data_IF_741222413135
#
_entry.id   IF_741222413135
#
_cell.length_a   1.000
_cell.length_b   1.000
_cell.length_c   1.000
_cell.angle_alpha   90.00
_cell.angle_beta   90.00
_cell.angle_gamma   90.00
#
_symmetry.space_group_name_H-M   'P 1'
#
loop_
_entity.id
_entity.type
_entity.pdbx_description
1 polymer ?
#
# COMPACT_ATOMS: atom_id res chain seq x y z
N UNK A 1 -51.82 -11.39 -24.86
CA UNK A 1 -50.85 -10.12 -24.29
C UNK A 1 -50.48 -10.97 -22.41
N UNK A 2 -49.99 -11.80 -22.20
CA UNK A 2 -48.63 -11.61 -21.97
C UNK A 2 -48.40 -10.73 -20.47
N UNK A 3 -48.21 -11.79 -19.29
CA UNK A 3 -47.78 -11.48 -17.89
C UNK A 3 -47.08 -10.25 -17.25
N UNK A 4 -47.44 -9.85 -16.07
CA UNK A 4 -47.29 -10.47 -14.40
C UNK A 4 -45.42 -9.82 -13.92
N UNK A 5 -45.25 -9.01 -13.09
CA UNK A 5 -44.42 -9.60 -12.21
C UNK A 5 -43.48 -9.15 -12.31
N UNK A 6 -42.60 -8.54 -11.82
CA UNK A 6 -41.06 -8.01 -11.46
C UNK A 6 -40.07 -8.96 -10.78
N UNK A 7 -38.84 -9.35 -11.24
CA UNK A 7 -38.49 -10.28 -10.04
C UNK A 7 -37.01 -9.33 -9.47
N UNK A 8 -36.62 -9.14 -8.07
CA UNK A 8 -36.11 -8.68 -7.28
C UNK A 8 -34.73 -9.70 -7.09
N UNK A 9 -33.38 -9.62 -7.33
CA UNK A 9 -32.67 -10.02 -6.41
C UNK A 9 -31.81 -9.76 -5.65
N UNK A 10 -32.13 -10.11 -4.39
CA UNK A 10 -30.99 -9.58 -3.04
C UNK A 10 -29.90 -10.90 -2.88
N UNK A 11 -28.64 -10.36 -2.92
CA UNK A 11 -27.67 -11.18 -2.68
C UNK A 11 -27.09 -10.94 -1.41
N UNK A 12 -27.46 -11.82 -0.89
CA UNK A 12 -26.92 -12.01 0.61
C UNK A 12 -25.15 -12.16 0.84
N UNK A 13 -24.52 -11.46 1.13
CA UNK A 13 -23.02 -12.30 1.20
C UNK A 13 -22.73 -12.39 2.44
N UNK A 14 -22.38 -13.56 3.02
CA UNK A 14 -21.72 -14.28 3.90
C UNK A 14 -20.65 -14.46 4.45
N UNK A 15 -20.46 -13.55 5.90
CA UNK A 15 -18.96 -13.25 5.95
C UNK A 15 -18.69 -14.38 6.78
N UNK A 16 -16.73 -15.30 6.97
CA UNK A 16 -16.36 -15.51 7.04
C UNK A 16 -15.21 -14.72 8.04
N UNK A 17 -15.11 -15.12 9.31
CA UNK A 17 -13.46 -14.07 10.04
C UNK A 17 -12.56 -14.95 9.93
N UNK A 18 -11.07 -14.70 9.50
CA UNK A 18 -10.27 -15.24 9.60
C UNK A 18 -9.37 -14.74 10.80
N UNK A 19 -9.00 -15.93 11.98
CA UNK A 19 -8.66 -15.86 12.80
C UNK A 19 -7.14 -15.98 12.82
N UNK A 20 -6.14 -14.77 13.74
CA UNK A 20 -5.38 -14.81 13.79
C UNK A 20 -4.47 -15.43 14.47
N UNK A 21 -3.21 -16.73 14.03
CA UNK A 21 -2.53 -17.27 14.81
C UNK A 21 -1.17 -16.48 14.90
N UNK A 22 -0.07 -15.19 15.90
CA UNK A 22 0.67 -15.33 16.23
C UNK A 22 2.08 -16.33 16.27
N UNK A 23 2.95 -16.52 15.57
CA UNK A 23 4.29 -17.12 16.42
C UNK A 23 5.56 -16.73 15.66
N UNK A 24 5.89 -16.04 16.73
CA UNK A 24 7.58 -15.53 17.32
C UNK A 24 8.43 -15.90 15.88
N UNK A 25 9.68 -14.90 15.30
CA UNK A 25 10.29 -15.73 14.23
C UNK A 25 11.75 -15.58 15.51
N UNK A 26 12.91 -16.29 15.41
CA UNK A 26 14.26 -15.83 15.17
C UNK A 26 14.77 -16.32 14.44
N UNK A 27 15.68 -15.48 13.72
CA UNK A 27 17.09 -15.74 12.87
C UNK A 27 17.32 -16.51 12.29
N UNK A 28 17.81 -16.25 10.85
CA UNK A 28 18.92 -16.26 9.67
C UNK A 28 18.72 -17.83 9.60
N UNK A 29 19.14 -17.98 7.83
CA UNK A 29 20.39 -18.82 6.75
C UNK A 29 19.61 -19.71 6.27
N UNK A 30 19.00 -19.94 5.65
CA UNK A 30 19.81 -20.76 4.22
C UNK A 30 18.60 -21.68 3.43
N UNK A 31 18.63 -21.39 2.46
CA UNK A 31 17.80 -22.57 0.82
C UNK A 31 16.56 -22.50 1.37
N UNK A 32 16.19 -21.47 0.62
CA UNK A 32 14.48 -21.88 0.34
C UNK A 32 13.93 -23.57 -0.43
N UNK A 33 13.56 -24.60 0.26
CA UNK A 33 12.96 -25.23 -0.41
C UNK A 33 11.30 -25.09 -0.20
N UNK A 34 10.67 -25.50 -1.82
CA UNK A 34 9.13 -25.07 -1.31
C UNK A 34 8.67 -26.15 -0.92
N UNK A 35 8.07 -25.97 -0.17
CA UNK A 35 7.06 -26.76 0.29
C UNK A 35 5.65 -26.67 0.00
N UNK A 36 5.25 -26.65 -1.16
CA UNK A 36 3.17 -26.59 -1.69
C UNK A 36 2.60 -27.46 0.02
N UNK A 37 1.84 -27.56 0.53
CA UNK A 37 1.06 -28.03 1.12
C UNK A 37 -0.59 -28.22 0.25
N UNK A 38 -0.25 -29.76 -0.39
CA UNK A 38 -1.47 -30.23 -1.18
C UNK A 38 -2.52 -30.60 -0.04
N UNK A 39 -4.10 -30.22 0.04
CA UNK A 39 -5.35 -30.84 0.79
C UNK A 39 -5.29 -31.55 -0.19
N UNK A 40 -5.89 -33.26 -0.29
CA UNK A 40 -5.96 -34.17 -1.00
C UNK A 40 -7.51 -34.28 -0.20
N UNK A 41 -8.58 -34.58 -1.32
CA UNK A 41 -10.28 -34.88 -0.72
C UNK A 41 -9.90 -35.49 -2.53
N UNK A 42 -10.66 -36.81 -2.19
CA UNK A 42 -10.37 -38.27 -3.23
C UNK A 42 -12.13 -37.98 -2.97
N UNK A 43 -11.77 -37.89 -4.86
CA UNK A 43 -13.43 -38.47 -5.28
C UNK A 43 -12.87 -39.05 -6.70
N UNK A 44 -13.64 -40.53 -6.59
CA UNK A 44 -13.09 -41.20 -7.80
C UNK A 44 -14.50 -40.42 -9.02
N UNK A 45 -14.05 -40.28 -10.28
CA UNK A 45 -14.11 -40.59 -11.56
C UNK A 45 -13.46 -40.73 -12.83
N UNK A 46 -13.97 -42.09 -13.66
CA UNK A 46 -13.12 -41.96 -14.75
C UNK A 46 -13.39 -41.11 -16.13
N UNK A 47 -12.35 -41.49 -17.22
CA UNK A 47 -12.39 -40.68 -18.02
C UNK A 47 -11.05 -39.43 -18.63
N UNK A 48 -10.60 -39.64 -19.77
CA UNK A 48 -9.80 -39.15 -21.13
C UNK A 48 -8.99 -37.51 -20.13
N UNK A 49 -7.83 -38.33 -20.67
CA UNK A 49 -6.15 -37.32 -20.32
C UNK A 49 -6.46 -36.51 -21.71
N UNK A 50 -6.83 -35.44 -21.68
CA UNK A 50 -6.55 -34.41 -22.15
C UNK A 50 -5.55 -33.85 -21.98
N UNK A 51 -4.28 -33.76 -22.35
CA UNK A 51 -3.09 -32.74 -21.95
C UNK A 51 -3.37 -31.03 -22.31
N UNK A 52 -4.18 -30.74 -21.33
CA UNK A 52 -4.15 -29.20 -21.45
C UNK A 52 -2.62 -28.76 -21.18
N UNK A 53 -1.77 -28.25 -21.58
CA UNK A 53 -0.73 -27.46 -21.11
C UNK A 53 -1.02 -26.30 -20.93
N UNK A 54 -1.63 -25.84 -19.75
CA UNK A 54 -1.22 -24.55 -19.08
C UNK A 54 -0.03 -24.43 -18.56
N UNK A 55 0.44 -23.42 -19.91
CA UNK A 55 1.77 -22.88 -20.26
C UNK A 55 1.18 -21.40 -19.02
N UNK A 56 2.03 -21.67 -17.56
CA UNK A 56 1.99 -20.90 -16.57
C UNK A 56 3.07 -20.08 -16.64
N UNK A 57 2.84 -18.60 -17.13
CA UNK A 57 3.79 -17.94 -17.54
C UNK A 57 4.18 -17.22 -16.22
N UNK A 58 5.40 -18.03 -15.27
CA UNK A 58 5.42 -16.75 -13.95
C UNK A 58 5.81 -15.90 -14.44
N UNK A 59 5.49 -14.59 -13.50
CA UNK A 59 5.27 -13.67 -13.38
C UNK A 59 6.92 -13.13 -13.03
N UNK A 60 7.82 -12.50 -13.17
CA UNK A 60 8.78 -12.52 -12.48
C UNK A 60 9.32 -10.80 -12.33
N UNK A 61 10.04 -10.43 -11.52
CA UNK A 61 10.19 -9.16 -10.75
C UNK A 61 11.38 -8.30 -11.77
N UNK A 62 10.83 -7.52 -11.95
CA UNK A 62 11.83 -6.91 -12.78
C UNK A 62 13.40 -6.21 -12.03
N UNK A 63 14.44 -5.78 -12.45
CA UNK A 63 15.77 -5.18 -11.55
C UNK A 63 15.04 -4.39 -10.35
N UNK A 64 15.39 -4.04 -9.36
CA UNK A 64 15.20 -2.75 -8.47
C UNK A 64 15.45 -1.67 -8.92
N UNK A 65 14.89 -0.94 -9.08
CA UNK A 65 14.92 0.61 -8.97
C UNK A 65 15.59 1.63 -7.57
N UNK A 66 16.65 2.24 -7.40
CA UNK A 66 16.51 2.42 -5.99
C UNK A 66 16.51 4.40 -6.08
N UNK A 67 16.11 4.48 -5.10
CA UNK A 67 15.61 6.29 -5.10
C UNK A 67 16.58 6.85 -3.78
N UNK A 68 16.98 7.97 -3.88
CA UNK A 68 18.06 8.55 -2.38
C UNK A 68 16.37 9.03 -1.72
N UNK A 69 16.69 8.89 -0.54
CA UNK A 69 15.44 9.68 0.27
C UNK A 69 16.31 10.57 1.76
N UNK A 70 15.99 10.28 3.09
CA UNK A 70 16.62 11.05 4.18
C UNK A 70 17.36 9.98 4.90
N UNK A 71 17.65 10.21 6.16
CA UNK A 71 18.48 9.74 6.61
C UNK A 71 16.85 9.06 8.09
N UNK A 72 17.35 7.70 7.49
CA UNK A 72 16.55 6.58 8.44
C UNK A 72 15.10 6.75 8.13
N UNK A 73 15.21 6.21 6.65
CA UNK A 73 13.77 6.22 6.06
C UNK A 73 12.81 5.03 7.23
N UNK A 74 11.43 5.10 7.12
CA UNK A 74 11.17 4.18 8.46
C UNK A 74 10.04 3.62 8.13
N UNK A 75 8.95 4.79 7.39
CA UNK A 75 7.41 4.75 6.95
C UNK A 75 8.08 4.66 5.56
N UNK A 76 6.28 4.03 4.78
CA UNK A 76 6.34 4.33 3.19
C UNK A 76 4.45 4.38 2.91
N UNK A 77 4.31 5.22 2.10
CA UNK A 77 2.55 5.23 1.85
C UNK A 77 2.34 5.13 0.06
N UNK A 78 1.37 5.30 -0.54
CA UNK A 78 1.26 5.10 -1.77
C UNK A 78 -0.21 6.11 -2.52
N UNK A 79 -0.10 7.16 -2.97
CA UNK A 79 -0.90 8.29 -3.01
C UNK A 79 -1.25 9.04 -4.16
N UNK A 80 -1.96 9.29 -4.87
CA UNK A 80 -1.88 10.08 -6.01
C UNK A 80 -1.92 11.60 -5.27
N UNK A 81 -1.10 12.13 -5.27
CA UNK A 81 -0.88 13.68 -4.39
C UNK A 81 -1.11 14.98 -5.45
N UNK A 82 -1.07 14.47 -6.34
CA UNK A 82 -1.11 15.67 -7.18
C UNK A 82 -1.89 16.03 -8.08
N UNK A 83 -2.65 14.56 -8.06
CA UNK A 83 -4.15 14.25 -9.36
C UNK A 83 -3.73 14.03 -10.34
N UNK A 84 -3.03 13.73 -10.66
CA UNK A 84 -2.27 12.99 -12.12
C UNK A 84 -2.50 11.56 -12.70
N UNK A 85 -3.77 10.80 -11.79
CA UNK A 85 -3.76 9.90 -11.74
C UNK A 85 -3.05 8.44 -11.39
N UNK A 86 -1.10 8.96 -11.09
CA UNK A 86 -0.46 8.24 -10.98
C UNK A 86 -0.03 8.03 -9.48
N UNK A 87 0.18 6.85 -8.93
CA UNK A 87 0.33 6.76 -7.48
C UNK A 87 1.69 7.69 -7.67
N UNK A 88 1.84 8.53 -5.95
CA UNK A 88 3.10 8.83 -5.75
C UNK A 88 3.34 8.39 -4.62
N UNK A 89 4.85 8.52 -4.03
CA UNK A 89 5.23 7.91 -2.77
C UNK A 89 5.95 8.79 -1.84
N UNK A 90 5.16 8.51 -0.76
CA UNK A 90 5.23 9.34 0.53
C UNK A 90 6.13 8.84 1.49
N UNK A 91 7.29 9.44 2.00
CA UNK A 91 8.16 8.03 3.09
C UNK A 91 8.28 9.57 4.48
N UNK A 92 8.29 8.69 5.09
CA UNK A 92 8.60 9.47 6.34
C UNK A 92 9.98 9.21 6.42
N UNK A 93 11.66 9.97 6.82
CA UNK A 93 12.80 10.34 7.04
C UNK A 93 13.08 10.42 8.43
N UNK A 94 13.24 9.04 9.27
CA UNK A 94 12.92 9.07 10.97
C UNK A 94 13.85 10.36 11.44
N UNK A 95 15.19 10.33 10.92
CA UNK A 95 16.53 9.99 10.89
C UNK A 95 16.71 12.06 10.53
N UNK A 96 15.84 11.98 9.55
CA UNK A 96 16.07 13.99 9.08
C UNK A 96 14.90 15.16 9.39
N UNK A 97 14.21 14.20 10.14
CA UNK A 97 12.78 15.06 10.86
C UNK A 97 12.32 15.43 9.57
N UNK A 98 11.64 14.94 8.57
CA UNK A 98 11.38 15.41 7.45
C UNK A 98 10.45 14.13 6.85
N UNK A 99 9.35 14.53 5.71
CA UNK A 99 8.68 13.52 5.19
C UNK A 99 9.10 13.61 3.83
N UNK A 100 9.72 12.77 3.04
CA UNK A 100 10.01 13.09 1.63
C UNK A 100 9.26 12.62 0.70
N UNK A 101 8.13 13.36 -0.45
CA UNK A 101 7.23 13.24 -1.92
C UNK A 101 7.97 13.26 -2.41
N UNK A 102 8.12 11.59 -3.66
CA UNK A 102 8.34 11.78 -4.86
C UNK A 102 7.59 11.14 -5.75
N UNK A 103 7.27 11.96 -6.96
CA UNK A 103 6.36 12.44 -7.70
C UNK A 103 6.37 11.19 -8.94
N UNK A 104 5.61 10.56 -9.10
CA UNK A 104 5.58 9.31 -10.39
C UNK A 104 5.54 9.68 -11.69
N UNK A 105 6.85 9.84 -12.64
CA UNK A 105 6.86 10.28 -13.60
C UNK A 105 6.04 9.55 -15.00
N UNK A 106 5.60 8.30 -14.48
CA UNK A 106 4.77 7.13 -15.38
C UNK A 106 6.16 6.03 -15.69
N UNK A 107 5.38 5.01 -15.77
CA UNK A 107 6.09 4.07 -16.21
C UNK A 107 7.11 3.19 -14.93
N UNK A 108 6.89 3.46 -13.90
CA UNK A 108 7.42 2.98 -12.39
C UNK A 108 8.90 3.89 -12.41
N UNK A 109 8.47 4.90 -12.73
CA UNK A 109 9.80 5.54 -12.80
C UNK A 109 9.25 7.31 -11.47
N UNK A 110 9.89 7.46 -10.44
CA UNK A 110 9.85 8.74 -10.04
C UNK A 110 10.62 9.56 -9.67
N UNK A 111 10.53 11.47 -9.90
CA UNK A 111 11.26 12.16 -9.20
C UNK A 111 11.80 12.10 -8.20
N UNK A 112 13.13 12.88 -8.44
CA UNK A 112 13.79 13.06 -6.80
C UNK A 112 13.00 13.59 -6.00
N UNK A 113 13.35 13.52 -4.92
CA UNK A 113 12.38 13.87 -3.35
C UNK A 113 12.38 15.08 -3.06
N UNK A 114 10.74 15.34 -2.92
CA UNK A 114 10.64 16.90 -2.21
C UNK A 114 10.60 16.97 -0.78
N UNK A 115 11.03 17.53 0.02
CA UNK A 115 11.38 17.01 1.52
C UNK A 115 10.11 18.53 2.13
N UNK A 116 9.71 17.80 3.15
CA UNK A 116 8.85 18.88 4.22
C UNK A 116 9.12 18.39 5.44
N UNK A 117 9.40 19.43 6.56
CA UNK A 117 9.72 18.98 7.65
C UNK A 117 8.72 18.77 8.28
N UNK A 118 8.95 18.05 9.18
CA UNK A 118 8.19 17.59 10.14
C UNK A 118 8.39 18.07 12.01
N UNK A 119 8.08 17.87 13.03
CA UNK A 119 8.18 17.49 14.46
C UNK A 119 9.45 16.15 14.27
N UNK A 120 9.54 16.07 15.46
CA UNK A 120 10.95 14.96 15.57
C UNK A 120 10.59 13.84 15.66
N UNK A 121 11.68 13.03 14.83
CA UNK A 121 11.49 11.42 14.83
C UNK A 121 10.04 11.19 14.36
N UNK A 122 9.36 11.68 12.57
CA UNK A 122 8.16 11.16 12.37
C UNK A 122 8.30 9.76 11.93
N UNK A 123 7.16 8.80 12.22
CA UNK A 123 7.08 7.38 12.27
C UNK A 123 5.70 6.88 11.17
N UNK A 124 4.81 6.86 11.28
CA UNK A 124 3.82 6.96 10.39
C UNK A 124 3.38 8.01 9.56
N UNK A 125 2.65 7.33 8.82
CA UNK A 125 1.90 7.97 7.73
C UNK A 125 0.61 7.90 7.60
N UNK A 126 -0.52 8.63 7.19
CA UNK A 126 -1.53 8.54 6.60
C UNK A 126 -2.32 9.49 5.52
N UNK A 127 -2.70 9.13 4.64
CA UNK A 127 -3.12 9.85 3.43
C UNK A 127 -4.42 10.14 2.84
N UNK A 128 -5.03 11.28 3.77
CA UNK A 128 -6.49 11.55 3.47
C UNK A 128 -6.77 13.45 3.13
N UNK A 129 -7.78 13.78 2.34
CA UNK A 129 -8.58 14.64 2.72
C UNK A 129 -8.99 15.03 3.91
N UNK A 130 -8.52 15.93 4.41
CA UNK A 130 -8.95 16.15 6.39
C UNK A 130 -9.67 17.92 6.04
N UNK A 131 -9.28 18.34 5.11
CA UNK A 131 -9.97 19.61 5.05
C UNK A 131 -11.45 19.83 3.98
N UNK A 132 -11.54 18.85 3.31
CA UNK A 132 -12.76 19.15 2.46
C UNK A 132 -12.24 19.81 1.19
N UNK A 133 -11.07 19.86 0.98
CA UNK A 133 -10.74 20.68 -0.36
C UNK A 133 -10.57 19.94 -1.77
N UNK A 134 -10.72 18.37 -1.55
CA UNK A 134 -10.22 17.21 -2.69
C UNK A 134 -8.90 17.14 -3.11
N UNK A 135 -8.33 17.98 -2.50
CA UNK A 135 -6.80 17.27 -2.35
C UNK A 135 -6.21 16.37 -0.31
N UNK A 136 -6.01 15.13 -1.43
CA UNK A 136 -5.12 14.46 -0.21
C UNK A 136 -3.82 15.19 0.56
N UNK A 137 -4.35 15.12 1.85
CA UNK A 137 -3.64 15.86 2.58
C UNK A 137 -2.87 14.29 3.37
N UNK A 138 -1.46 15.33 3.88
CA UNK A 138 -0.50 13.96 4.49
C UNK A 138 -0.44 14.34 6.39
N UNK A 139 -1.16 13.16 6.93
CA UNK A 139 -0.91 12.86 8.66
C UNK A 139 0.54 12.42 8.76
N UNK A 140 0.97 12.68 9.84
CA UNK A 140 2.30 12.22 10.18
C UNK A 140 2.22 11.98 12.30
N UNK A 141 2.26 11.17 12.39
CA UNK A 141 3.22 10.33 13.98
C UNK A 141 4.54 10.99 13.99
N UNK A 142 4.85 12.04 15.01
CA UNK A 142 5.65 12.15 15.09
C UNK A 142 6.69 11.74 16.56
N UNK A 143 6.85 10.60 16.63
CA UNK A 143 7.12 9.44 17.46
C UNK A 143 7.97 10.85 18.51
N UNK A 144 8.92 11.35 18.49
CA UNK A 144 10.38 11.80 19.24
C UNK A 144 9.31 12.98 19.68
N UNK A 145 8.19 14.14 19.31
CA UNK A 145 7.45 14.97 19.65
C UNK A 145 6.36 14.44 20.63
N UNK A 146 6.14 13.35 20.62
CA UNK A 146 4.75 12.81 21.27
C UNK A 146 3.15 13.51 20.70
N UNK A 147 3.22 13.70 19.40
CA UNK A 147 2.31 14.68 18.74
C UNK A 147 2.18 13.93 17.50
N UNK A 148 0.36 14.45 16.94
CA UNK A 148 0.33 14.00 15.42
C UNK A 148 0.14 15.65 14.75
N UNK A 149 0.91 15.87 13.40
CA UNK A 149 1.24 16.79 12.46
C UNK A 149 0.62 16.45 11.03
N UNK A 150 -0.45 17.50 10.54
CA UNK A 150 -0.91 17.64 9.08
C UNK A 150 0.21 18.43 8.33
N UNK A 151 0.43 17.68 7.76
CA UNK A 151 0.59 18.78 5.87
C UNK A 151 -0.61 19.12 5.24
N UNK A 152 -1.07 20.14 4.81
CA UNK A 152 -1.70 20.31 4.14
C UNK A 152 -1.76 20.34 3.09
N UNK A 153 -2.44 20.11 2.05
CA UNK A 153 -1.97 20.08 0.16
C UNK A 153 -2.72 20.99 -0.37
N UNK A 154 -1.70 21.97 -0.79
CA UNK A 154 -1.66 23.24 -1.52
C UNK A 154 -2.44 22.98 -3.01
N UNK A 155 -1.99 21.44 -3.52
CA UNK A 155 -2.14 21.53 -4.75
C UNK A 155 -1.18 20.96 -5.90
N UNK A 156 -0.82 20.07 -6.98
CA UNK A 156 0.19 19.42 -7.60
C UNK A 156 1.04 18.87 -6.65
N UNK A 157 0.92 18.54 -5.66
CA UNK A 157 2.01 17.75 -4.92
C UNK A 157 3.01 18.79 -3.89
N UNK A 158 2.26 19.53 -3.71
CA UNK A 158 3.32 20.51 -2.89
C UNK A 158 2.36 21.11 -1.13
N UNK A 159 3.14 20.54 -0.45
CA UNK A 159 2.44 20.90 0.92
C UNK A 159 2.50 22.19 1.97
N UNK A 160 1.53 22.68 2.71
CA UNK A 160 2.46 23.68 3.38
C UNK A 160 2.67 23.16 4.52
N UNK A 161 3.44 23.99 5.69
CA UNK A 161 4.18 23.40 6.62
C UNK A 161 3.15 22.80 7.89
N UNK A 162 3.76 21.56 8.23
CA UNK A 162 3.28 21.33 9.22
C UNK A 162 2.61 21.84 10.22
N UNK A 163 0.78 21.28 10.51
CA UNK A 163 0.27 22.15 12.01
C UNK A 163 0.40 20.67 12.90
N UNK A 164 0.37 20.87 14.05
CA UNK A 164 1.05 19.96 14.85
C UNK A 164 -0.27 19.35 15.97
N UNK A 165 -0.45 18.62 16.77
CA UNK A 165 -2.02 18.35 17.87
C UNK A 165 -1.27 17.38 18.85
N UNK A 166 -1.31 17.91 19.85
CA UNK A 166 -0.95 16.97 21.07
C UNK A 166 -2.35 16.82 22.09
#
# INVERSE_FOLDING_TARGET
ILFHSAGTSTSSATSTSATSTSTTSATTTTSATTTTTTSTTTTTTSTTSTTTTTTTTQCTFATQATYSTGANPYSVTVADVNSDSKPDIIVTNFGSNNVGVLLNTGSGTFSAQTTYSTATNPSGLAVVDVNSDSKPDIIVTNFGSNNVGVLLNTGSGTFSAQTTYS
#
